data_IF_717720211459
#
_entry.id   IF_717720211459
#
_cell.length_a   1.000
_cell.length_b   1.000
_cell.length_c   1.000
_cell.angle_alpha   90.00
_cell.angle_beta   90.00
_cell.angle_gamma   90.00
#
_symmetry.space_group_name_H-M   'P 1'
#
loop_
_entity.id
_entity.type
_entity.pdbx_description
1 polymer ?
#
# COMPACT_ATOMS: atom_id res chain seq x y z
N UNK A 1 -9.21 -11.88 -20.12
CA UNK A 1 -10.05 -10.57 -19.78
C UNK A 1 -10.48 -10.57 -17.96
N UNK A 2 -9.48 -10.19 -17.39
CA UNK A 2 -8.98 -8.75 -17.70
C UNK A 2 -8.00 -8.38 -16.53
N UNK A 3 -6.29 -8.84 -17.21
CA UNK A 3 -5.24 -8.44 -16.01
C UNK A 3 -4.93 -7.15 -15.91
N UNK A 4 -5.98 -6.27 -17.20
CA UNK A 4 -5.75 -4.90 -17.27
C UNK A 4 -6.65 -4.13 -16.46
N UNK A 5 -7.27 -4.26 -15.84
CA UNK A 5 -8.12 -3.85 -14.90
C UNK A 5 -8.23 -3.27 -13.42
N UNK A 6 -7.13 -4.77 -13.21
CA UNK A 6 -6.78 -4.63 -11.67
C UNK A 6 -5.52 -3.73 -11.96
N UNK A 7 -4.87 -3.65 -13.15
CA UNK A 7 -3.50 -2.51 -12.97
C UNK A 7 -4.39 -1.23 -13.11
N UNK A 8 -5.24 -0.76 -14.20
CA UNK A 8 -5.82 0.66 -13.87
C UNK A 8 -6.67 0.88 -13.22
N UNK A 9 -6.89 0.13 -12.16
CA UNK A 9 -7.13 0.85 -10.66
C UNK A 9 -6.03 0.83 -9.62
N UNK A 10 -4.94 0.39 -10.02
CA UNK A 10 -4.17 0.69 -8.35
C UNK A 10 -3.75 2.32 -8.36
N UNK A 11 -3.82 3.60 -9.10
CA UNK A 11 -3.37 4.25 -8.67
C UNK A 11 -4.64 4.54 -7.47
N UNK A 12 -6.04 4.25 -8.17
CA UNK A 12 -6.87 4.74 -7.19
C UNK A 12 -7.24 4.17 -5.67
N UNK A 13 -6.74 3.10 -5.61
CA UNK A 13 -6.86 2.51 -4.69
C UNK A 13 -5.42 2.77 -3.88
N UNK A 14 -4.67 3.05 -4.43
CA UNK A 14 -2.78 3.94 -3.88
C UNK A 14 -3.25 4.97 -3.01
N UNK A 15 -4.33 6.19 -3.64
CA UNK A 15 -5.15 6.82 -3.22
C UNK A 15 -5.93 6.74 -1.79
N UNK A 16 -6.48 5.65 -1.82
CA UNK A 16 -7.47 5.72 -0.68
C UNK A 16 -6.55 4.88 0.56
N UNK A 17 -5.38 3.50 -0.13
CA UNK A 17 -4.98 3.73 1.03
C UNK A 17 -3.96 4.46 1.85
N UNK A 18 -3.72 6.02 1.27
CA UNK A 18 -3.32 6.84 1.38
C UNK A 18 -3.95 7.39 2.63
N UNK A 19 -5.19 7.91 2.26
CA UNK A 19 -6.01 8.55 2.61
C UNK A 19 -6.58 7.69 4.11
N UNK A 20 -6.85 6.44 4.20
CA UNK A 20 -6.83 5.62 5.05
C UNK A 20 -6.08 5.78 5.93
N UNK A 21 -4.57 5.57 5.88
CA UNK A 21 -3.40 5.76 6.54
C UNK A 21 -3.54 7.18 7.15
N UNK A 22 -3.61 8.47 6.65
CA UNK A 22 -3.99 9.87 7.58
C UNK A 22 -5.01 9.22 8.19
N UNK A 23 -5.94 8.91 8.73
CA UNK A 23 -6.87 8.61 9.04
C UNK A 23 -6.72 7.32 10.40
N UNK A 24 -6.03 6.26 9.92
CA UNK A 24 -5.60 5.68 11.32
C UNK A 24 -4.01 5.30 10.71
N UNK A 25 -2.70 5.99 11.27
CA UNK A 25 -1.73 5.74 10.71
C UNK A 25 -1.24 4.34 12.04
N UNK A 26 -1.97 3.90 12.48
CA UNK A 26 -1.32 2.67 13.51
C UNK A 26 -1.75 1.29 13.01
N UNK A 27 -2.82 1.10 12.01
CA UNK A 27 -3.24 0.18 11.09
C UNK A 27 -2.18 -0.36 10.30
N UNK A 28 -1.65 -1.35 10.85
CA UNK A 28 -0.26 -1.89 9.95
C UNK A 28 -0.61 -2.42 9.00
N UNK A 29 -1.85 -3.36 8.59
CA UNK A 29 -2.03 -3.47 7.44
C UNK A 29 -2.33 -2.56 5.84
N UNK A 30 -2.64 -1.62 6.35
CA UNK A 30 -2.56 -0.48 5.39
C UNK A 30 -1.59 -0.08 4.66
N UNK A 31 -0.39 -0.41 5.44
CA UNK A 31 0.90 -0.34 4.63
C UNK A 31 1.12 -1.47 3.80
N UNK A 32 0.84 -2.84 4.89
CA UNK A 32 1.08 -3.50 3.81
C UNK A 32 0.16 -4.30 2.51
N UNK A 33 -0.99 -3.32 2.44
CA UNK A 33 -2.24 -3.54 0.96
C UNK A 33 -1.14 -2.53 0.47
N UNK A 34 -1.21 -1.09 0.94
CA UNK A 34 -0.77 0.25 -0.10
C UNK A 34 1.22 -0.32 -0.61
N UNK A 35 1.67 -0.83 0.02
CA UNK A 35 3.43 -1.90 -0.36
C UNK A 35 2.91 -3.25 -1.26
N UNK A 36 1.88 -3.90 -1.84
CA UNK A 36 1.22 -4.90 -2.28
C UNK A 36 1.19 -3.76 -4.22
N UNK A 37 0.14 -2.63 -3.97
CA UNK A 37 -0.18 -1.76 -4.65
C UNK A 37 1.18 -1.11 -5.68
N UNK A 38 2.10 -0.67 -4.98
CA UNK A 38 3.29 -0.26 -5.27
C UNK A 38 4.10 -0.46 -6.00
N UNK A 39 4.83 -2.29 -5.27
CA UNK A 39 5.35 -3.46 -6.13
C UNK A 39 4.22 -3.61 -7.56
N UNK A 40 3.03 -3.46 -7.63
CA UNK A 40 2.56 -3.66 -9.13
C UNK A 40 2.27 -1.80 -9.87
N UNK A 41 2.49 -0.94 -9.34
CA UNK A 41 3.06 0.08 -10.05
C UNK A 41 4.13 0.46 -10.66
N UNK A 42 5.45 -0.64 -10.02
CA UNK A 42 6.49 -0.73 -10.03
C UNK A 42 7.56 0.53 -9.46
N UNK A 43 6.87 0.91 -8.24
CA UNK A 43 7.85 1.65 -6.81
C UNK A 43 7.83 0.46 -6.02
N UNK A 44 9.18 -0.08 -6.47
CA UNK A 44 9.48 -1.00 -4.73
C UNK A 44 10.34 -0.37 -3.78
N UNK A 45 10.48 1.05 -3.81
CA UNK A 45 11.33 1.77 -2.84
C UNK A 45 10.39 2.31 -2.30
N UNK A 46 9.34 2.87 -2.73
CA UNK A 46 7.70 3.08 -2.19
C UNK A 46 7.15 2.27 -1.05
N UNK A 47 6.82 0.81 -1.90
CA UNK A 47 6.53 -0.80 -1.29
C UNK A 47 7.82 -0.64 -0.01
N UNK A 48 8.88 -1.22 -0.23
CA UNK A 48 9.72 -1.19 1.10
C UNK A 48 9.42 -0.39 2.19
N UNK A 49 9.46 0.62 1.91
CA UNK A 49 9.19 1.80 2.97
C UNK A 49 8.04 1.73 3.40
N UNK A 50 6.76 1.34 3.28
CA UNK A 50 5.65 0.69 3.73
C UNK A 50 5.73 -0.73 4.43
N UNK A 51 6.17 -1.72 4.09
CA UNK A 51 6.74 -2.55 4.90
C UNK A 51 7.16 -2.49 5.65
N UNK A 52 8.50 -1.77 5.81
CA UNK A 52 9.46 -1.39 6.94
C UNK A 52 8.59 -0.68 8.20
N UNK A 53 7.61 0.23 7.74
CA UNK A 53 6.27 0.99 8.71
C UNK A 53 5.63 -0.11 9.03
N UNK A 54 5.21 -1.19 8.42
CA UNK A 54 4.04 -2.37 8.99
C UNK A 54 4.75 -3.33 10.10
N UNK A 55 5.89 -3.37 9.67
CA UNK A 55 6.86 -4.08 10.76
C UNK A 55 7.13 -3.42 11.99
N UNK A 56 7.54 -2.23 12.09
CA UNK A 56 7.36 -1.18 13.10
C UNK A 56 6.17 -1.49 14.17
N UNK A 57 5.23 -1.23 13.43
CA UNK A 57 3.84 -1.04 13.80
C UNK A 57 3.49 -2.43 14.63
N UNK A 58 4.00 -3.62 13.98
CA UNK A 58 3.57 -5.05 14.58
C UNK A 58 4.47 -5.41 15.59
N UNK A 59 5.16 -4.41 15.65
CA UNK A 59 6.78 -5.09 16.74
C UNK A 59 5.91 -4.25 18.07
N UNK A 60 5.52 -2.92 18.28
CA UNK A 60 5.06 -2.52 19.54
C UNK A 60 4.01 -3.35 20.28
#
# INVERSE_FOLDING_TARGET
>A
ADLNEKLEDLPGALADYSKAIDLNPYYSDLYSYRAAIREKLGDPIGAKADLDKFNELEDE
#
